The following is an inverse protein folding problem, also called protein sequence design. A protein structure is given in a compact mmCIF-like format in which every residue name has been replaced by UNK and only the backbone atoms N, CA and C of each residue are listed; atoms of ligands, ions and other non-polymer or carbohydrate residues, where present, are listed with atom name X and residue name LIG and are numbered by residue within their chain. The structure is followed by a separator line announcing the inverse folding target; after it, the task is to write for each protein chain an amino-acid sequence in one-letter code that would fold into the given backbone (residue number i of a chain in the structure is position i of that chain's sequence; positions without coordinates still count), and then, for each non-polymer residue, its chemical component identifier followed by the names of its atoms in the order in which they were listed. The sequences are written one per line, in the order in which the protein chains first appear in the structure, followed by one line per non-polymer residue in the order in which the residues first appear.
data_IF_104677182291
#
_entry.id   IF_104677182291
#
_cell.length_a   1.000
_cell.length_b   1.000
_cell.length_c   1.000
_cell.angle_alpha   90.00
_cell.angle_beta   90.00
_cell.angle_gamma   90.00
#
_symmetry.space_group_name_H-M   'P 1'
#
loop_
_entity.id
_entity.type
_entity.pdbx_description
1 polymer ?
#
# COMPACT_ATOMS: atom_id res chain seq x y z
N UNK A 1 14.02 20.78 4.58
CA UNK A 1 12.93 21.78 4.09
C UNK A 1 11.89 20.96 2.91
N UNK A 2 11.88 19.47 2.47
CA UNK A 2 11.24 18.91 1.92
C UNK A 2 9.17 18.89 2.81
N UNK A 3 9.54 19.14 3.97
CA UNK A 3 8.63 19.31 4.97
C UNK A 3 7.69 20.51 5.13
N UNK A 4 8.57 21.63 4.66
CA UNK A 4 7.94 22.61 4.66
C UNK A 4 7.47 23.35 2.96
N UNK A 5 8.29 22.54 2.16
CA UNK A 5 7.79 22.56 0.96
C UNK A 5 6.61 22.12 -0.16
N UNK A 6 6.32 21.44 1.42
CA UNK A 6 4.95 20.27 1.32
C UNK A 6 3.60 21.20 2.11
N UNK A 7 3.96 22.54 2.51
CA UNK A 7 3.05 23.40 3.31
C UNK A 7 2.73 23.20 4.89
N UNK A 8 3.29 22.36 5.49
CA UNK A 8 3.49 22.29 6.69
C UNK A 8 3.98 23.63 7.56
N UNK A 9 2.39 23.20 8.79
CA UNK A 9 2.51 24.66 9.45
C UNK A 9 3.44 24.29 10.74
N UNK A 10 4.01 25.76 11.34
CA UNK A 10 5.33 25.81 12.38
C UNK A 10 5.03 24.95 13.35
N UNK A 11 3.44 24.43 13.85
CA UNK A 11 3.30 23.64 14.46
C UNK A 11 3.52 22.06 14.35
N UNK A 12 3.24 22.16 13.02
CA UNK A 12 3.38 20.12 12.22
C UNK A 12 4.61 20.14 11.93
N UNK A 13 5.50 20.80 11.73
CA UNK A 13 6.53 20.83 11.06
C UNK A 13 7.49 19.98 11.98
N UNK A 14 7.51 19.83 13.51
CA UNK A 14 8.48 19.09 14.43
C UNK A 14 8.15 17.62 14.40
N UNK A 15 6.63 17.57 14.35
CA UNK A 15 6.06 16.29 14.26
C UNK A 15 6.67 15.20 13.38
N UNK A 16 6.29 16.32 11.89
CA UNK A 16 6.32 15.66 10.47
C UNK A 16 8.09 15.03 10.50
N UNK A 17 8.72 16.02 11.36
CA UNK A 17 10.57 15.92 11.22
C UNK A 17 10.85 15.13 12.13
N UNK A 18 10.51 14.71 13.29
CA UNK A 18 10.59 13.22 14.05
C UNK A 18 10.13 11.91 13.86
N UNK A 19 8.21 12.05 12.91
CA UNK A 19 8.25 11.20 12.07
C UNK A 19 8.92 10.50 11.44
N UNK A 20 9.32 11.58 10.05
CA UNK A 20 10.40 11.07 9.01
C UNK A 20 11.25 10.38 9.58
N UNK A 21 12.28 10.96 10.41
CA UNK A 21 13.64 10.96 10.79
C UNK A 21 13.56 9.18 11.28
N UNK A 22 12.73 9.10 11.89
CA UNK A 22 12.70 7.51 12.32
C UNK A 22 12.33 6.58 11.40
N UNK A 23 11.41 6.82 11.04
CA UNK A 23 11.08 5.99 9.40
C UNK A 23 11.94 5.79 8.46
N UNK A 24 13.19 6.83 8.19
CA UNK A 24 14.13 6.77 7.47
C UNK A 24 15.29 5.83 7.87
N UNK A 25 15.27 5.66 8.84
CA UNK A 25 16.38 4.61 9.90
C UNK A 25 15.58 3.09 9.50
N UNK A 26 14.36 2.90 9.77
CA UNK A 26 13.79 1.44 9.54
C UNK A 26 13.59 1.61 7.58
N UNK A 27 13.72 2.29 6.93
CA UNK A 27 13.62 1.66 5.23
C UNK A 27 14.45 1.04 4.67
N UNK A 28 15.59 0.46 5.41
CA UNK A 28 15.88 -0.68 4.92
C UNK A 28 15.07 -2.19 4.90
N UNK A 29 14.50 -2.02 6.24
CA UNK A 29 13.35 -2.84 6.91
C UNK A 29 12.14 -2.88 6.17
N UNK A 30 11.91 -2.08 5.73
CA UNK A 30 10.79 -2.05 4.95
C UNK A 30 10.95 -2.17 3.68
N UNK A 31 11.90 -2.03 2.73
CA UNK A 31 12.37 -2.32 1.52
C UNK A 31 12.28 -4.00 1.81
N UNK A 32 13.32 -4.67 2.75
CA UNK A 32 13.11 -5.98 2.76
C UNK A 32 12.01 -7.15 3.23
N UNK A 33 10.92 -6.33 3.80
CA UNK A 33 9.68 -7.04 4.12
C UNK A 33 9.09 -6.51 3.20
N UNK A 34 8.96 -5.66 2.38
CA UNK A 34 8.48 -5.98 0.60
C UNK A 34 8.99 -7.01 0.16
N UNK A 35 10.48 -7.33 0.00
CA UNK A 35 10.53 -8.06 -1.14
C UNK A 35 10.74 -9.14 -0.45
N UNK A 36 11.06 -10.00 0.74
CA UNK A 36 10.31 -11.39 1.22
C UNK A 36 9.26 -11.31 1.29
N UNK A 37 7.99 -10.72 1.12
CA UNK A 37 6.86 -11.24 0.96
C UNK A 37 6.58 -11.29 -0.40
N UNK A 38 7.09 -10.53 -1.50
CA UNK A 38 6.93 -11.17 -2.62
C UNK A 38 8.05 -12.37 -2.88
N UNK A 39 9.03 -12.70 -2.57
CA UNK A 39 10.14 -13.92 -2.39
C UNK A 39 9.13 -15.40 -1.84
N UNK A 40 8.18 -15.14 -0.80
CA UNK A 40 7.96 -15.83 -0.50
C UNK A 40 6.50 -16.54 -0.93
N UNK A 41 5.78 -15.58 -1.39
CA UNK A 41 4.81 -16.56 -2.51
C UNK A 41 5.48 -16.81 -3.56
N UNK A 42 6.62 -16.38 -3.78
CA UNK A 42 6.83 -16.76 -5.24
C UNK A 42 7.76 -18.66 -4.83
N UNK A 43 8.38 -18.69 -3.44
CA UNK A 43 8.72 -19.46 -3.13
C UNK A 43 7.68 -20.85 -3.26
N UNK A 44 6.55 -20.66 -2.82
CA UNK A 44 5.15 -21.44 -3.08
C UNK A 44 4.46 -21.56 -1.38
N UNK A 45 4.91 -20.47 -0.59
CA UNK A 45 4.47 -20.54 0.67
C UNK A 45 3.96 -19.21 1.07
N UNK A 46 2.78 -18.98 0.21
CA UNK A 46 1.73 -17.76 0.29
C UNK A 46 1.04 -17.55 1.94
N UNK A 47 0.96 -18.49 2.53
CA UNK A 47 0.19 -18.98 3.94
C UNK A 47 1.16 -18.45 4.86
N UNK A 48 2.77 -18.57 4.94
CA UNK A 48 3.54 -17.79 5.37
C UNK A 48 4.13 -16.53 5.34
N UNK A 49 4.10 -15.96 4.06
CA UNK A 49 3.64 -14.39 3.54
C UNK A 49 2.58 -13.98 4.70
N UNK A 50 1.18 -14.55 4.47
CA UNK A 50 0.18 -13.72 4.98
C UNK A 50 0.56 -13.86 6.92
N UNK A 51 0.84 -14.92 7.08
CA UNK A 51 1.01 -14.46 8.60
C UNK A 51 1.78 -13.62 9.04
N UNK A 52 3.17 -13.73 8.29
CA UNK A 52 4.41 -12.54 8.81
C UNK A 52 3.38 -11.04 8.54
N UNK A 53 2.87 -11.08 7.20
CA UNK A 53 2.11 -9.60 7.51
C UNK A 53 1.34 -9.41 8.28
N UNK A 54 0.50 -10.29 8.68
CA UNK A 54 -0.90 -10.22 10.10
C UNK A 54 -0.25 -9.75 11.08
N UNK A 55 0.61 -10.51 11.72
CA UNK A 55 1.61 -11.06 12.73
C UNK A 55 2.76 -9.51 12.73
N UNK A 56 2.59 -8.39 11.73
CA UNK A 56 3.36 -7.15 11.57
C UNK A 56 2.77 -6.20 11.88
N UNK A 57 1.83 -6.54 11.32
CA UNK A 57 -0.11 -5.51 11.58
C UNK A 57 -0.30 -5.92 12.95
N UNK A 58 -0.19 -6.85 13.69
CA UNK A 58 -0.86 -6.81 15.14
C UNK A 58 0.25 -6.22 15.79
N UNK A 59 1.36 -6.24 15.66
CA UNK A 59 2.70 -6.09 16.21
C UNK A 59 2.53 -4.76 16.14
N UNK A 60 2.57 -3.88 14.90
CA UNK A 60 2.73 -2.68 14.77
C UNK A 60 1.15 -1.63 15.60
N UNK A 61 0.11 -2.25 15.62
CA UNK A 61 -1.09 -1.98 16.58
C UNK A 61 -0.75 -2.36 18.03
N UNK A 62 0.21 -3.21 18.68
CA UNK A 62 0.65 -3.25 19.94
C UNK A 62 1.38 -2.72 20.71
N UNK A 63 2.78 -1.95 19.73
CA UNK A 63 3.49 -1.47 19.84
C UNK A 63 3.38 0.16 19.88
N UNK A 64 2.37 0.37 18.91
CA UNK A 64 1.88 1.54 18.77
C UNK A 64 0.99 2.44 20.20
N UNK A 65 0.33 1.11 20.84
CA UNK A 65 -0.32 1.47 22.10
C UNK A 65 1.10 1.42 23.18
N UNK A 66 1.70 0.93 23.42
CA UNK A 66 2.56 0.61 24.26
C UNK A 66 3.49 1.80 24.29
N UNK A 67 3.70 2.50 23.45
CA UNK A 67 4.76 3.45 23.09
C UNK A 67 4.30 4.86 23.48
N UNK A 68 3.04 4.91 22.75
CA UNK A 68 1.84 6.29 22.73
C UNK A 68 1.26 6.49 24.01
N UNK A 69 0.52 5.22 24.64
CA UNK A 69 -0.36 5.44 25.83
C UNK A 69 0.78 5.20 27.39
N UNK A 70 1.32 4.34 27.60
CA UNK A 70 2.26 3.85 28.76
C UNK A 70 3.76 4.79 28.73
N UNK A 71 4.54 4.65 27.57
CA UNK A 71 5.26 5.18 27.58
C UNK A 71 5.36 6.75 27.31
N UNK A 72 3.85 7.41 26.94
CA UNK A 72 3.81 8.74 26.21
C UNK A 72 4.97 9.27 25.44
N UNK A 73 5.54 8.72 24.22
CA UNK A 73 6.23 9.11 23.83
C UNK A 73 5.82 9.71 22.27
N UNK A 74 4.46 10.09 22.21
CA UNK A 74 3.80 10.65 21.36
C UNK A 74 3.70 10.05 19.97
N UNK A 75 3.95 10.91 18.88
CA UNK A 75 4.37 10.35 17.55
C UNK A 75 5.68 9.49 17.01
N UNK A 76 6.70 9.83 18.01
CA UNK A 76 7.87 9.34 17.81
C UNK A 76 7.93 7.96 17.87
N UNK A 77 6.77 7.63 19.33
CA UNK A 77 6.21 6.10 19.61
C UNK A 77 5.52 5.18 18.96
N UNK A 78 4.80 6.00 17.89
CA UNK A 78 4.29 5.57 16.95
C UNK A 78 4.76 4.58 15.18
N UNK A 79 6.30 6.12 15.01
CA UNK A 79 7.39 5.45 14.55
C UNK A 79 7.97 4.84 14.20
N UNK A 80 8.09 4.66 15.78
CA UNK A 80 9.14 3.35 16.33
C UNK A 80 8.24 1.72 16.08
N UNK A 81 6.93 2.31 16.76
CA UNK A 81 6.06 0.79 16.16
C UNK A 81 5.82 0.42 14.99
N UNK A 82 6.22 1.11 14.19
CA UNK A 82 6.03 1.22 12.84
C UNK A 82 7.18 0.04 11.92
N UNK A 83 8.67 0.86 13.00
CA UNK A 83 9.77 0.22 12.46
C UNK A 83 10.10 -1.01 12.74
N UNK A 84 9.61 -1.17 13.74
CA UNK A 84 9.76 -2.74 14.75
C UNK A 84 8.76 -3.46 13.74
N UNK A 85 7.46 -3.03 13.41
CA UNK A 85 6.49 -4.04 12.84
C UNK A 85 7.08 -4.71 11.20
N UNK A 86 7.96 -3.56 10.59
CA UNK A 86 9.27 -4.01 9.35
C UNK A 86 9.87 -5.10 9.73
N UNK A 87 10.69 -5.10 11.09
CA UNK A 87 11.46 -6.05 11.49
C UNK A 87 10.75 -6.59 11.27
N UNK A 88 9.53 -7.68 11.84
CA UNK A 88 9.22 -9.04 12.08
C UNK A 88 9.51 -9.97 10.27
N UNK A 89 8.74 -8.92 9.40
CA UNK A 89 8.53 -9.95 8.10
C UNK A 89 10.21 -9.98 7.62
N UNK A 90 10.87 -8.54 8.09
CA UNK A 90 12.53 -8.89 7.55
C UNK A 90 13.42 -9.54 8.06
N UNK A 91 13.16 -10.08 9.70
CA UNK A 91 13.52 -11.12 10.46
C UNK A 91 13.42 -12.25 9.53
N UNK A 92 12.13 -12.46 9.76
CA UNK A 92 11.67 -14.07 9.68
C UNK A 92 11.95 -14.27 7.87
N UNK A 93 12.02 -13.47 7.08
CA UNK A 93 12.29 -13.60 5.35
C UNK A 93 14.00 -14.21 5.72
N UNK A 94 14.69 -12.81 6.34
CA UNK A 94 16.15 -13.59 6.60
C UNK A 94 16.64 -14.80 7.14
N UNK A 95 15.60 -15.32 8.06
CA UNK A 95 15.95 -16.81 8.59
C UNK A 95 14.86 -17.41 8.05
N UNK A 96 13.82 -17.53 7.29
CA UNK A 96 13.24 -18.27 6.04
C UNK A 96 14.55 -19.00 4.82
N UNK A 97 15.13 -17.90 3.99
CA UNK A 97 15.74 -17.79 3.25
C UNK A 97 17.23 -18.39 3.43
N UNK A 98 17.55 -18.09 4.75
CA UNK A 98 18.95 -18.84 4.86
C UNK A 98 18.82 -20.19 5.97
N UNK A 99 17.97 -20.39 6.73
CA UNK A 99 18.06 -21.72 7.46
C UNK A 99 16.81 -23.23 6.32
N UNK A 100 15.59 -22.57 5.73
CA UNK A 100 14.74 -22.82 4.91
C UNK A 100 15.30 -23.96 4.58
N UNK A 101 14.25 -25.25 4.21
CA UNK A 101 14.61 -26.25 2.72
C UNK A 101 13.56 -25.44 1.25
N UNK A 102 13.50 -24.27 2.14
CA UNK A 102 12.67 -23.16 0.57
C UNK A 102 13.39 -23.93 -0.93
N UNK A 103 12.81 -23.16 -2.27
CA UNK A 103 13.24 -23.52 -3.66
C UNK A 103 14.29 -22.12 -3.65
N UNK A 104 14.32 -21.18 -3.05
CA UNK A 104 15.31 -19.82 -2.80
C UNK A 104 16.08 -19.91 -1.65
N UNK A 105 17.38 -19.49 -1.91
CA UNK A 105 18.56 -19.46 -1.17
C UNK A 105 19.26 -17.97 -1.13
N UNK A 106 20.06 -17.53 -0.01
CA UNK A 106 20.94 -16.52 0.07
C UNK A 106 22.50 -17.11 -0.96
N UNK A 107 22.79 -16.93 -1.97
CA UNK A 107 23.61 -17.03 -2.79
C UNK A 107 24.57 -15.82 -2.66
N UNK A 108 26.24 -16.44 -2.78
CA UNK A 108 27.06 -15.07 -2.58
C UNK A 108 26.91 -13.89 -3.87
N UNK A 109 26.39 -12.43 -3.67
CA UNK A 109 26.46 -12.20 -4.95
C UNK A 109 27.00 -12.06 -5.76
N UNK A 110 26.63 -11.83 -7.24
CA UNK A 110 27.38 -11.79 -8.33
C UNK A 110 26.61 -10.82 -9.15
N UNK A 111 27.76 -9.37 -9.49
CA UNK A 111 27.20 -8.50 -9.63
C UNK A 111 26.94 -8.98 -11.10
N UNK A 112 25.40 -8.58 -11.79
CA UNK A 112 25.07 -8.77 -13.17
C UNK A 112 24.46 -7.75 -13.51
N UNK A 113 25.69 -6.28 -13.89
CA UNK A 113 24.56 -5.04 -14.33
C UNK A 113 23.43 -4.71 -15.00
N UNK A 114 23.22 -5.93 -15.94
CA UNK A 114 22.66 -6.42 -16.98
C UNK A 114 21.31 -6.83 -16.36
N UNK A 115 21.44 -7.76 -15.47
CA UNK A 115 20.14 -8.07 -14.57
C UNK A 115 19.87 -7.31 -13.52
N UNK A 116 20.55 -6.32 -12.95
CA UNK A 116 20.07 -5.08 -12.56
C UNK A 116 20.02 -3.57 -12.95
N UNK A 117 20.35 -3.48 -14.23
CA UNK A 117 19.87 -2.43 -14.93
C UNK A 117 18.19 -2.89 -15.31
N UNK A 118 17.87 -4.46 -15.88
CA UNK A 118 16.40 -4.38 -16.08
C UNK A 118 15.53 -4.78 -15.04
N UNK A 119 16.32 -5.06 -13.74
CA UNK A 119 15.34 -4.88 -12.05
C UNK A 119 15.10 -3.24 -12.60
N UNK A 120 15.91 -2.59 -12.15
CA UNK A 120 15.79 -1.17 -11.72
C UNK A 120 14.76 -0.62 -13.01
N UNK A 121 14.79 -0.65 -14.70
CA UNK A 121 13.59 -0.42 -15.18
C UNK A 121 12.59 -0.90 -15.27
N UNK A 122 12.23 -1.97 -14.69
CA UNK A 122 11.09 -2.48 -14.18
C UNK A 122 10.59 -2.31 -13.22
N UNK A 123 11.19 -1.25 -11.87
CA UNK A 123 10.99 -0.61 -10.55
C UNK A 123 10.03 0.76 -11.17
N UNK A 124 11.32 1.32 -12.05
CA UNK A 124 11.06 2.94 -12.84
C UNK A 124 9.46 2.86 -12.32
N UNK A 125 9.13 2.21 -13.55
CA UNK A 125 7.49 2.01 -13.81
C UNK A 125 6.89 2.37 -12.87
N UNK A 126 6.71 1.36 -11.70
CA UNK A 126 6.05 1.58 -10.42
C UNK A 126 6.65 2.66 -9.47
N UNK A 127 7.89 3.22 -9.73
CA UNK A 127 8.17 4.54 -8.94
C UNK A 127 7.93 5.81 -9.32
N UNK A 128 7.88 5.95 -10.30
CA UNK A 128 6.64 6.89 -11.37
C UNK A 128 5.43 6.93 -11.13
N UNK A 129 4.49 5.59 -11.02
CA UNK A 129 3.04 5.36 -10.79
C UNK A 129 2.95 6.14 -9.00
N UNK A 130 3.70 6.04 -7.95
CA UNK A 130 3.82 6.30 -6.56
C UNK A 130 3.96 7.63 -6.82
N UNK A 131 5.41 8.49 -7.44
CA UNK A 131 5.69 9.70 -7.38
C UNK A 131 3.97 10.45 -8.09
N UNK A 132 3.73 9.89 -8.84
CA UNK A 132 2.18 10.63 -9.94
C UNK A 132 1.43 10.56 -8.70
N UNK A 133 1.23 9.42 -7.99
CA UNK A 133 0.08 10.21 -7.21
C UNK A 133 0.54 10.50 -5.96
N UNK A 134 1.55 10.40 -5.36
CA UNK A 134 1.88 11.41 -4.57
C UNK A 134 1.81 12.84 -4.77
N UNK A 135 2.19 13.31 -5.76
CA UNK A 135 1.85 14.38 -6.54
C UNK A 135 0.88 14.68 -6.97
N UNK A 136 -0.27 13.97 -7.21
CA UNK A 136 -1.43 14.47 -7.53
C UNK A 136 -2.49 14.78 -5.89
N UNK A 137 -2.34 13.61 -5.22
CA UNK A 137 -2.81 13.90 -3.71
C UNK A 137 -2.40 15.43 -3.25
N UNK A 138 -0.93 16.03 -3.24
CA UNK A 138 -0.98 16.81 -2.74
C UNK A 138 -1.50 18.20 -3.69
N UNK A 139 -1.79 18.36 -4.74
CA UNK A 139 -2.39 19.15 -6.09
C UNK A 139 -3.70 19.17 -5.48
N UNK A 140 -3.97 18.01 -5.10
CA UNK A 140 -6.16 17.63 -4.82
C UNK A 140 -5.88 18.82 -3.33
N UNK A 141 -4.88 18.14 -2.13
CA UNK A 141 -5.15 18.60 -1.03
C UNK A 141 -4.98 20.28 -1.11
N UNK A 142 -4.31 20.81 -2.09
CA UNK A 142 -4.03 22.14 -1.99
C UNK A 142 -5.06 22.93 -2.73
N UNK A 143 -5.69 22.05 -3.97
CA UNK A 143 -6.70 22.60 -4.26
C UNK A 143 -8.40 22.53 -3.08
N UNK A 144 -8.18 21.38 -2.51
CA UNK A 144 -9.29 21.81 -1.54
C UNK A 144 -9.22 22.70 -0.54
N UNK A 145 -7.96 22.66 0.12
CA UNK A 145 -7.69 23.97 0.88
C UNK A 145 -8.50 25.45 0.23
N UNK A 146 -7.83 25.36 -1.13
CA UNK A 146 -8.27 26.70 -1.51
C UNK A 146 -10.27 27.08 -2.01
N UNK A 147 -10.64 25.90 -1.90
CA UNK A 147 -11.83 26.11 -2.59
C UNK A 147 -12.72 25.92 -1.36
N UNK A 148 -12.61 25.02 -0.59
CA UNK A 148 -13.32 24.47 0.53
C UNK A 148 -12.77 24.64 1.98
N UNK A 149 -11.67 25.21 2.12
CA UNK A 149 -11.11 25.35 3.60
C UNK A 149 -10.85 24.00 4.27
N UNK A 150 -10.34 24.05 5.54
CA UNK A 150 -10.02 22.98 6.38
C UNK A 150 -10.90 21.83 6.29
N UNK A 151 -12.08 21.90 6.23
CA UNK A 151 -13.45 21.33 6.16
C UNK A 151 -13.33 20.05 4.70
N UNK A 152 -12.82 20.86 3.33
CA UNK A 152 -12.56 20.20 2.50
C UNK A 152 -11.41 19.14 2.54
N UNK A 153 -10.37 19.39 3.24
CA UNK A 153 -9.35 18.55 3.15
C UNK A 153 -9.54 17.53 4.00
N UNK A 154 -9.99 17.83 5.34
CA UNK A 154 -11.18 16.81 5.98
C UNK A 154 -11.75 15.91 5.12
N UNK A 155 -12.41 16.08 4.55
CA UNK A 155 -13.79 15.42 3.37
C UNK A 155 -13.00 14.83 2.26
N UNK A 156 -11.91 15.02 2.05
CA UNK A 156 -10.85 14.00 0.91
C UNK A 156 -9.96 13.12 1.07
N UNK A 157 -9.69 13.45 2.78
CA UNK A 157 -8.76 12.63 3.59
C UNK A 157 -9.74 10.96 3.93
N UNK A 158 -11.01 11.46 4.00
CA UNK A 158 -11.60 10.57 4.44
C UNK A 158 -12.36 9.39 3.12
N UNK A 159 -12.69 10.14 2.02
CA UNK A 159 -12.62 9.69 1.03
C UNK A 159 -11.46 8.80 0.17
N UNK A 160 -10.01 9.61 0.40
CA UNK A 160 -8.79 8.16 -0.06
C UNK A 160 -8.60 7.50 1.20
N UNK A 161 -9.00 7.78 2.46
CA UNK A 161 -9.18 6.23 3.58
C UNK A 161 -9.66 5.32 2.80
N UNK A 162 -11.30 5.36 2.20
CA UNK A 162 -11.94 4.49 2.10
C UNK A 162 -11.58 3.99 0.65
N UNK A 163 -10.94 4.46 -0.01
CA UNK A 163 -10.30 4.00 -1.37
C UNK A 163 -9.09 3.45 -1.01
N UNK A 164 -8.92 3.48 -0.15
CA UNK A 164 -7.61 2.94 0.10
C UNK A 164 -7.59 1.54 0.95
N UNK A 165 -8.84 1.14 1.75
CA UNK A 165 -9.01 0.74 2.18
C UNK A 165 -10.01 -0.56 0.74
N UNK A 166 -10.51 -0.24 0.31
CA UNK A 166 -10.94 -0.67 -1.11
C UNK A 166 -10.26 -1.47 -1.95
N UNK A 167 -9.40 -0.35 -2.11
CA UNK A 167 -8.38 -0.42 -3.56
C UNK A 167 -7.16 -1.62 -2.70
N UNK A 168 -6.96 -1.71 -1.32
CA UNK A 168 -6.32 -2.79 -0.83
C UNK A 168 -6.24 -4.00 -0.83
N UNK A 169 -7.82 -3.96 -1.39
CA UNK A 169 -8.33 -5.70 -1.97
C UNK A 169 -7.94 -5.95 -3.14
N UNK A 170 -7.79 -4.95 -3.93
CA UNK A 170 -7.07 -5.21 -5.61
C UNK A 170 -5.52 -5.26 -5.51
N UNK A 171 -4.65 -4.68 -4.76
CA UNK A 171 -3.32 -4.73 -4.15
C UNK A 171 -2.64 -6.22 -3.82
N UNK A 172 -4.01 -6.68 -2.65
CA UNK A 172 -3.36 -7.50 -2.31
C UNK A 172 -3.73 -8.88 -3.10
N UNK A 173 -4.53 -8.72 -3.83
CA UNK A 173 -4.63 -10.20 -5.10
C UNK A 173 -3.77 -9.65 -6.06
N UNK A 174 -3.67 -8.49 -6.49
CA UNK A 174 -2.29 -8.28 -7.63
C UNK A 174 -1.04 -9.00 -7.10
N UNK A 175 -0.51 -8.46 -5.50
CA UNK A 175 0.89 -9.10 -5.18
C UNK A 175 0.62 -10.37 -4.66
N UNK A 176 -0.31 -10.87 -4.77
CA UNK A 176 -0.66 -12.06 -4.55
C UNK A 176 -0.30 -13.23 -5.94
N UNK A 177 -0.62 -12.56 -7.17
CA UNK A 177 -0.69 -13.20 -8.40
C UNK A 177 0.75 -12.99 -9.34
N UNK A 178 1.45 -11.70 -9.07
CA UNK A 178 2.00 -11.77 -9.62
C UNK A 178 3.32 -12.46 -9.41
N UNK A 179 3.84 -12.59 -8.47
CA UNK A 179 4.35 -14.28 -8.69
C UNK A 179 4.19 -15.24 -9.48
N UNK A 180 3.32 -15.76 -9.69
CA UNK A 180 2.25 -16.50 -10.16
C UNK A 180 2.73 -16.45 -11.89
N UNK A 181 2.55 -15.16 -12.25
CA UNK A 181 2.27 -14.54 -12.91
C UNK A 181 4.07 -14.60 -13.88
N UNK A 182 4.92 -14.17 -13.23
CA UNK A 182 6.19 -14.12 -13.32
C UNK A 182 6.80 -15.39 -13.52
N UNK A 183 6.52 -16.03 -12.65
CA UNK A 183 6.79 -17.58 -12.83
C UNK A 183 6.41 -18.10 -14.47
N UNK A 184 5.28 -18.42 -14.77
CA UNK A 184 4.57 -18.50 -16.18
C UNK A 184 5.74 -17.86 -17.24
N UNK A 185 5.23 -16.54 -17.14
CA UNK A 185 6.24 -15.90 -17.99
C UNK A 185 7.69 -16.53 -18.55
N UNK A 186 8.18 -16.55 -17.24
CA UNK A 186 9.62 -16.96 -17.28
C UNK A 186 10.07 -18.54 -18.02
N UNK A 187 8.62 -19.42 -17.60
CA UNK A 187 8.56 -20.38 -18.34
C UNK A 187 8.59 -20.28 -20.13
N UNK A 188 8.18 -19.73 -20.57
CA UNK A 188 7.72 -19.02 -21.40
C UNK A 188 5.86 -20.06 -21.55
N UNK A 189 5.55 -20.13 -20.79
CA UNK A 189 3.97 -21.13 -20.95
C UNK A 189 2.90 -19.82 -21.45
N UNK A 190 2.98 -19.75 -22.30
CA UNK A 190 2.08 -18.38 -23.08
C UNK A 190 0.46 -18.93 -22.79
N UNK A 191 0.19 -20.15 -22.92
CA UNK A 191 -0.61 -20.78 -22.64
C UNK A 191 -1.18 -20.85 -21.54
N UNK A 192 -0.85 -21.27 -20.58
CA UNK A 192 -0.92 -21.04 -19.17
C UNK A 192 -1.00 -19.36 -18.40
N UNK A 193 -0.12 -18.80 -19.24
CA UNK A 193 -0.19 -17.38 -18.59
C UNK A 193 -1.45 -16.61 -19.44
N UNK A 194 -1.73 -16.89 -20.33
CA UNK A 194 -3.40 -16.43 -21.02
C UNK A 194 -4.47 -16.56 -20.27
N UNK A 195 -4.40 -18.35 -19.71
CA UNK A 195 -5.89 -18.73 -19.07
C UNK A 195 -5.54 -17.90 -17.56
N UNK A 196 -4.28 -17.82 -17.01
CA UNK A 196 -4.51 -17.33 -15.61
C UNK A 196 -4.64 -15.74 -15.55
N UNK A 197 -4.32 -14.81 -16.66
CA UNK A 197 -4.92 -13.39 -17.02
C UNK A 197 -6.22 -13.31 -17.02
N UNK A 198 -6.73 -14.30 -17.84
CA UNK A 198 -8.43 -14.26 -17.92
C UNK A 198 -9.01 -14.55 -17.03
N UNK A 199 -8.65 -15.62 -15.76
CA UNK A 199 -9.14 -16.19 -14.68
C UNK A 199 -9.33 -14.68 -13.91
N UNK A 200 -7.93 -14.12 -13.76
CA UNK A 200 -7.75 -13.00 -12.56
C UNK A 200 -8.32 -11.73 -13.15
N UNK A 201 -8.93 -11.15 -14.44
CA UNK A 201 -8.81 -10.29 -14.94
C UNK A 201 -10.68 -10.27 -14.86
N UNK A 202 -11.39 -11.66 -15.35
CA UNK A 202 -12.76 -11.61 -14.41
C UNK A 202 -12.91 -11.85 -13.15
N UNK A 203 -12.18 -12.43 -12.30
CA UNK A 203 -12.35 -12.39 -10.77
C UNK A 203 -12.39 -10.65 -10.30
N UNK A 204 -11.43 -9.91 -11.15
CA UNK A 204 -11.21 -8.57 -10.76
C UNK A 204 -12.65 -7.60 -11.45
N UNK A 205 -13.07 -8.07 -12.42
CA UNK A 205 -13.90 -6.81 -13.16
C UNK A 205 -15.47 -7.51 -12.21
N UNK A 206 -15.54 -8.85 -11.43
CA UNK A 206 -16.68 -8.94 -10.82
C UNK A 206 -16.48 -8.48 -9.51
N UNK A 207 -15.34 -8.66 -8.62
CA UNK A 207 -14.93 -7.66 -7.24
C UNK A 207 -15.26 -6.19 -7.88
N UNK A 208 -14.83 -5.70 -8.55
CA UNK A 208 -14.70 -4.49 -9.16
C UNK A 208 -16.39 -3.78 -8.86
N UNK A 209 -17.13 -4.84 -9.23
CA UNK A 209 -19.31 -4.59 -9.55
C UNK A 209 -19.66 -4.74 -8.19
N UNK A 210 -18.71 -5.85 -7.78
CA UNK A 210 -18.93 -5.98 -6.01
C UNK A 210 -18.95 -4.67 -5.27
N UNK A 211 -17.74 -4.20 -5.04
CA UNK A 211 -17.28 -3.03 -4.60
C UNK A 211 -17.89 -1.96 -4.94
N UNK A 212 -18.29 -1.74 -6.01
CA UNK A 212 -18.87 -0.70 -6.56
C UNK A 212 -20.25 -0.43 -6.24
N UNK A 213 -20.72 -1.53 -6.00
CA UNK A 213 -22.00 -1.94 -5.46
C UNK A 213 -22.17 -1.45 -4.06
N UNK A 214 -21.39 -1.87 -3.01
CA UNK A 214 -21.57 -1.57 -1.92
C UNK A 214 -21.04 -0.38 -1.54
N UNK A 215 -19.91 0.35 -2.48
CA UNK A 215 -19.79 1.54 -2.03
C UNK A 215 -21.14 2.49 -2.52
N UNK A 216 -21.89 2.06 -3.47
CA UNK A 216 -23.07 3.26 -3.25
C UNK A 216 -24.02 2.55 -2.29
N UNK A 217 -24.49 1.71 -2.13
CA UNK A 217 -25.56 1.38 -1.29
C UNK A 217 -24.97 1.71 0.56
N UNK A 218 -23.42 1.56 0.86
CA UNK A 218 -23.13 1.87 2.04
C UNK A 218 -22.11 3.19 2.31
N UNK A 219 -22.47 3.93 1.27
CA UNK A 219 -21.12 5.23 1.01
C UNK A 219 -21.88 6.40 2.22
N UNK A 220 -22.64 6.29 2.91
CA UNK A 220 -23.46 7.43 3.99
C UNK A 220 -22.85 6.77 5.63
N UNK A 221 -23.51 5.53 5.60
CA UNK A 221 -22.51 4.88 6.40
C UNK A 221 -21.06 4.93 6.92
N UNK A 222 -20.72 4.94 5.85
CA UNK A 222 -19.11 4.99 5.23
C UNK A 222 -18.90 6.25 6.05
N UNK A 223 -19.28 7.18 5.71
CA UNK A 223 -18.68 8.94 5.99
C UNK A 223 -19.00 9.10 7.31
N UNK A 224 -19.99 8.43 7.65
CA UNK A 224 -20.63 8.68 9.20
C UNK A 224 -19.52 8.43 10.19
N UNK A 225 -18.98 6.97 9.69
CA UNK A 225 -18.09 6.23 10.63
C UNK A 225 -16.54 7.72 10.74
N UNK A 226 -16.46 8.83 9.75
CA UNK A 226 -15.39 9.54 9.91
C UNK A 226 -15.93 10.80 10.20
N UNK A 227 -17.25 11.17 10.50
CA UNK A 227 -17.41 12.68 10.53
C UNK A 227 -19.17 11.80 10.62
N UNK A 228 -19.31 13.02 12.23
CA UNK A 228 -20.82 13.30 12.41
C UNK A 228 -21.93 13.72 11.30
N UNK A 229 -23.16 13.24 11.40
CA UNK A 229 -24.35 13.83 10.37
C UNK A 229 -24.00 15.04 10.43
N UNK A 230 -24.52 15.89 9.60
CA UNK A 230 -24.87 17.53 9.76
C UNK A 230 -23.31 18.63 9.54
N UNK A 231 -22.70 18.23 10.05
CA UNK A 231 -21.56 18.95 9.51
C UNK A 231 -21.00 19.47 8.10
N UNK A 232 -20.43 20.27 8.00
CA UNK A 232 -20.21 20.59 6.67
C UNK A 232 -19.29 20.09 5.73
N UNK A 233 -18.47 19.30 6.60
CA UNK A 233 -17.33 17.86 6.19
C UNK A 233 -18.31 17.01 5.44
N UNK A 234 -19.05 16.26 6.83
CA UNK A 234 -20.13 15.32 6.04
C UNK A 234 -21.04 15.49 4.82
N UNK A 235 -21.72 16.66 4.53
CA UNK A 235 -21.91 17.07 2.90
C UNK A 235 -21.20 17.14 2.20
N UNK A 236 -20.03 17.36 2.18
CA UNK A 236 -19.12 17.58 1.24
C UNK A 236 -18.32 15.75 0.78
N UNK A 237 -17.79 14.78 2.03
CA UNK A 237 -17.77 14.10 1.59
C UNK A 237 -18.98 13.17 1.17
N UNK A 238 -19.88 13.21 1.60
CA UNK A 238 -21.29 12.25 1.11
C UNK A 238 -21.68 12.63 -0.39
N UNK A 239 -21.38 13.88 -0.43
CA UNK A 239 -21.29 14.42 -2.14
C UNK A 239 -20.33 13.72 -2.94
N UNK A 240 -19.56 13.88 -2.24
CA UNK A 240 -18.36 13.24 -3.12
C UNK A 240 -18.09 11.41 -3.38
N UNK A 241 -18.61 10.83 -1.73
CA UNK A 241 -19.23 9.62 -2.42
C UNK A 241 -20.05 9.16 -3.18
N UNK A 242 -20.73 9.70 -4.09
CA UNK A 242 -21.96 9.95 -5.53
C UNK A 242 -21.14 9.88 -6.43
N UNK A 243 -19.87 10.55 -6.87
CA UNK A 243 -19.20 10.38 -8.07
C UNK A 243 -18.24 9.44 -7.80
N UNK A 244 -17.56 9.14 -6.50
CA UNK A 244 -16.18 8.59 -6.15
C UNK A 244 -16.43 6.92 -6.85
N UNK A 245 -17.49 6.02 -6.47
CA UNK A 245 -17.28 4.54 -6.91
C UNK A 245 -17.28 4.53 -7.86
N UNK A 246 -17.55 5.48 -8.97
CA UNK A 246 -17.66 4.65 -10.70
C UNK A 246 -15.77 4.91 -10.76
N UNK A 247 -15.01 5.33 -9.86
CA UNK A 247 -13.34 5.02 -10.08
C UNK A 247 -13.33 3.30 -9.89
N UNK A 248 -13.95 2.82 -8.96
CA UNK A 248 -13.60 1.44 -8.61
C UNK A 248 -13.62 0.64 -9.50
N UNK A 249 -14.37 0.37 -10.70
CA UNK A 249 -14.90 0.15 -11.58
C UNK A 249 -13.85 -0.64 -12.50
N UNK A 250 -13.59 0.93 -13.00
CA UNK A 250 -11.49 1.04 -13.68
C UNK A 250 -10.54 0.54 -12.59
N UNK A 251 -10.02 1.01 -11.77
CA UNK A 251 -8.98 0.72 -10.59
C UNK A 251 -8.29 -0.49 -10.25
N UNK A 252 -9.46 -1.53 -9.96
CA UNK A 252 -8.99 -2.92 -10.01
C UNK A 252 -8.44 -3.12 -11.45
N UNK A 253 -8.96 -2.88 -12.71
CA UNK A 253 -8.37 -3.47 -13.82
C UNK A 253 -6.78 -2.52 -14.01
N UNK A 254 -6.97 -0.97 -13.72
CA UNK A 254 -5.59 -0.57 -13.86
C UNK A 254 -4.59 -1.33 -12.85
N UNK A 255 -4.80 -1.33 -11.87
CA UNK A 255 -3.62 -1.54 -10.52
C UNK A 255 -3.43 -3.22 -11.07
N UNK A 256 -4.32 -3.92 -11.75
CA UNK A 256 -3.85 -5.48 -12.13
C UNK A 256 -3.33 -5.43 -13.34
N UNK A 257 -3.60 -5.02 -14.04
CA UNK A 257 -2.76 -4.64 -15.55
C UNK A 257 -1.46 -3.78 -15.23
N UNK A 258 -1.36 -3.14 -14.94
CA UNK A 258 0.12 -2.74 -14.00
C UNK A 258 0.95 -3.29 -13.54
N UNK A 259 0.28 -4.03 -12.44
CA UNK A 259 1.23 -5.17 -11.48
C UNK A 259 1.89 -6.53 -12.75
N UNK A 260 1.14 -6.40 -13.58
CA UNK A 260 1.13 -7.60 -14.83
C UNK A 260 1.91 -7.22 -15.61
N UNK A 261 2.14 -6.14 -15.90
CA UNK A 261 2.59 -5.37 -17.21
C UNK A 261 4.61 -5.14 -16.16
N UNK A 262 4.90 -5.63 -15.12
CA UNK A 262 5.78 -4.91 -14.16
C UNK A 262 6.36 -6.28 -13.81
N UNK A 263 5.96 -7.68 -13.49
CA UNK A 263 6.05 -8.91 -13.33
C UNK A 263 6.75 -9.80 -14.21
#
# INVERSE_FOLDING_TARGET
NMIRGLGASGILFPYCKEYLSILLLFTPASMLQVLFQNLIVTAGRPGFGMALGISAGAANILFDYIFMVPLQMGIKGAALGTGIGYLIPTVAGILFFTVGNSSLHFRKPVMDISILAGSCTNGFSEMVSQAASAVTTFLFNRIMMKLLGEDGVAAITIIIYTQFLLTALYIGFSMGVAPIISYNYGKQDNARLRKVFSICMGFIILVSIVIFGMAIAFGSPLVSLFSEKGTHVYEIARRGFLIFPFSFLFCGMNIFTSATFTA
#
